data_IF_411352069493
#
_entry.id   IF_411352069493
#
_cell.length_a   1.000
_cell.length_b   1.000
_cell.length_c   1.000
_cell.angle_alpha   90.00
_cell.angle_beta   90.00
_cell.angle_gamma   90.00
#
_symmetry.space_group_name_H-M   'P 1'
#
loop_
_entity.id
_entity.type
_entity.pdbx_description
1 polymer ?
#
# COMPACT_ATOMS: atom_id res chain seq x y z
N UNK A 1 0.21 11.99 -11.16
CA UNK A 1 1.54 11.45 -10.33
C UNK A 1 0.81 11.42 -9.07
N UNK A 2 1.81 10.51 -8.29
CA UNK A 2 1.09 10.35 -6.67
C UNK A 2 1.26 11.93 -6.06
N UNK A 3 0.94 13.11 -6.02
CA UNK A 3 1.50 14.00 -6.06
C UNK A 3 -0.07 14.85 -5.42
N UNK A 4 -0.90 14.02 -5.57
CA UNK A 4 -2.16 14.41 -4.82
C UNK A 4 -2.80 14.15 -4.04
N UNK A 5 -1.79 13.08 -2.68
CA UNK A 5 -1.52 12.61 -1.73
C UNK A 5 -0.91 13.66 -0.84
N UNK A 6 -1.82 14.46 0.17
CA UNK A 6 -0.92 15.04 0.85
C UNK A 6 0.72 14.26 1.32
N UNK A 7 1.82 15.01 1.93
CA UNK A 7 3.05 14.16 2.30
C UNK A 7 2.64 13.98 3.93
N UNK A 8 1.84 14.37 4.83
CA UNK A 8 1.84 14.19 6.56
C UNK A 8 0.85 12.76 5.97
N UNK A 9 -0.20 12.55 4.63
CA UNK A 9 -0.74 11.50 4.81
C UNK A 9 0.03 10.12 4.40
N UNK A 10 0.75 10.38 3.42
CA UNK A 10 1.83 9.37 3.23
C UNK A 10 2.82 8.92 4.39
N UNK A 11 3.15 9.72 5.15
CA UNK A 11 4.12 9.46 6.41
C UNK A 11 3.41 8.78 7.32
N UNK A 12 2.03 8.84 7.62
CA UNK A 12 1.55 8.43 8.87
C UNK A 12 0.69 6.90 8.43
N UNK A 13 0.70 6.79 6.73
CA UNK A 13 0.79 5.34 5.93
C UNK A 13 1.56 4.88 6.51
N UNK A 14 3.13 5.22 6.19
CA UNK A 14 4.51 4.41 6.54
C UNK A 14 4.41 4.35 7.41
N UNK A 15 4.62 4.94 8.64
CA UNK A 15 3.95 4.91 10.21
C UNK A 15 3.39 3.42 10.42
N UNK A 16 2.33 3.47 9.58
CA UNK A 16 1.25 1.89 10.08
C UNK A 16 1.87 1.02 9.49
N UNK A 17 2.72 1.02 8.06
CA UNK A 17 3.25 0.10 7.59
C UNK A 17 4.63 -0.55 8.79
N UNK A 18 5.44 0.81 9.17
CA UNK A 18 6.23 0.25 9.90
C UNK A 18 6.04 -0.29 11.41
N UNK A 19 4.96 -0.27 11.75
CA UNK A 19 4.34 -0.63 12.54
C UNK A 19 3.97 -2.54 12.64
N UNK A 20 3.22 -2.44 11.39
CA UNK A 20 2.84 -3.84 10.83
C UNK A 20 3.78 -4.69 10.59
N UNK A 21 4.85 -4.40 9.92
CA UNK A 21 6.00 -5.26 9.24
C UNK A 21 5.47 -6.21 8.68
N UNK A 22 4.49 -6.06 7.79
CA UNK A 22 3.40 -7.36 7.21
C UNK A 22 4.24 -7.54 5.45
N UNK A 23 4.79 -8.07 5.19
CA UNK A 23 5.23 -7.95 3.59
C UNK A 23 4.05 -7.86 2.21
N UNK A 24 2.73 -8.47 2.51
CA UNK A 24 1.58 -8.29 2.14
C UNK A 24 1.19 -6.46 2.12
N UNK A 25 1.88 -6.06 3.00
CA UNK A 25 1.23 -4.94 3.11
C UNK A 25 2.21 -3.53 2.42
N UNK A 26 2.15 -2.84 1.43
CA UNK A 26 2.64 -2.33 0.86
C UNK A 26 2.39 -0.96 0.04
N UNK A 27 3.09 0.16 -0.49
CA UNK A 27 2.89 1.24 -1.19
C UNK A 27 2.59 0.93 -2.46
N UNK A 28 2.02 1.30 -3.45
CA UNK A 28 2.40 0.60 -5.16
C UNK A 28 2.11 2.12 -5.06
N UNK A 29 2.94 2.29 -6.51
CA UNK A 29 3.30 3.28 -7.39
C UNK A 29 2.84 3.58 -8.77
N UNK A 30 1.79 4.22 -9.38
CA UNK A 30 1.53 4.04 -10.59
C UNK A 30 2.39 3.53 -11.90
N UNK A 31 3.75 4.86 -11.48
CA UNK A 31 5.09 5.12 -12.30
C UNK A 31 5.46 5.95 -11.12
N UNK A 32 6.87 6.24 -11.84
CA UNK A 32 8.09 7.36 -11.57
C UNK A 32 7.35 8.69 -11.84
N UNK A 33 7.71 9.44 -10.90
CA UNK A 33 7.76 11.00 -10.82
C UNK A 33 8.94 12.19 -11.73
N UNK A 34 8.11 12.40 -12.93
CA UNK A 34 8.47 13.21 -14.04
C UNK A 34 9.07 11.69 -15.07
N UNK A 35 8.73 10.71 -15.14
CA UNK A 35 8.84 9.56 -15.83
C UNK A 35 9.95 8.77 -15.96
N UNK A 36 9.88 7.52 -16.10
CA UNK A 36 11.03 6.47 -15.61
C UNK A 36 12.78 6.73 -16.02
N UNK A 37 12.50 7.07 -17.73
CA UNK A 37 13.72 7.75 -17.58
C UNK A 37 14.48 8.60 -16.77
N UNK A 38 14.17 9.27 -15.59
CA UNK A 38 14.76 10.44 -14.71
C UNK A 38 14.30 9.22 -13.21
N UNK A 39 14.90 8.59 -12.87
CA UNK A 39 14.56 7.63 -11.68
C UNK A 39 14.61 8.07 -10.47
N UNK A 40 15.70 9.58 -10.20
CA UNK A 40 16.33 9.97 -9.08
C UNK A 40 14.96 11.30 -8.27
N UNK A 41 13.99 11.89 -8.94
CA UNK A 41 12.68 12.10 -8.44
C UNK A 41 12.08 10.98 -7.32
N UNK A 42 12.22 10.12 -8.15
CA UNK A 42 11.12 8.84 -7.62
C UNK A 42 11.54 8.63 -6.06
N UNK A 43 13.07 8.53 -6.29
CA UNK A 43 13.75 7.76 -4.91
C UNK A 43 13.78 8.87 -3.72
N UNK A 44 14.03 10.45 -4.10
CA UNK A 44 13.82 11.65 -3.50
C UNK A 44 12.16 11.28 -2.68
N UNK A 45 11.65 11.32 -3.59
CA UNK A 45 10.09 10.88 -2.65
C UNK A 45 10.04 9.94 -1.95
N UNK A 46 10.51 9.05 -2.26
CA UNK A 46 10.61 7.40 -1.38
C UNK A 46 10.81 8.11 -0.22
N UNK A 47 12.20 8.48 -0.03
CA UNK A 47 12.86 8.99 1.00
C UNK A 47 12.12 9.83 1.62
N UNK A 48 11.78 11.08 1.37
CA UNK A 48 10.84 11.87 1.95
C UNK A 48 9.86 11.53 3.16
N UNK A 49 9.22 10.28 2.35
CA UNK A 49 8.15 9.43 2.43
C UNK A 49 9.09 8.62 3.99
N UNK A 50 10.04 8.31 3.71
CA UNK A 50 10.43 7.03 4.95
C UNK A 50 11.44 7.51 5.63
N UNK A 51 12.29 8.58 5.38
CA UNK A 51 13.17 8.91 6.13
C UNK A 51 12.69 10.02 7.83
N UNK A 52 12.99 9.44 8.79
CA UNK A 52 12.18 10.48 9.81
C UNK A 52 13.65 10.92 10.34
N UNK A 53 14.52 11.11 10.45
CA UNK A 53 15.79 11.71 10.53
C UNK A 53 17.32 10.74 9.81
N UNK A 54 18.08 11.44 10.37
CA UNK A 54 19.68 11.11 9.43
C UNK A 54 19.78 9.32 10.17
N UNK A 55 19.38 8.78 11.13
CA UNK A 55 19.34 7.73 11.75
C UNK A 55 18.45 6.93 11.65
N UNK A 56 17.44 7.32 11.46
CA UNK A 56 16.02 6.36 11.53
C UNK A 56 14.81 6.52 10.27
N UNK A 57 14.81 5.32 9.72
CA UNK A 57 13.89 5.36 8.87
C UNK A 57 12.72 3.89 9.03
N UNK A 58 11.65 4.13 8.59
CA UNK A 58 10.37 3.50 8.70
C UNK A 58 10.45 2.25 7.74
N UNK A 59 10.64 0.75 7.79
CA UNK A 59 10.20 -0.10 7.22
C UNK A 59 8.88 -0.21 6.48
N UNK A 60 9.10 0.48 4.93
CA UNK A 60 7.30 0.57 4.63
C UNK A 60 8.11 -0.07 2.91
N UNK A 61 7.22 -1.29 2.45
CA UNK A 61 7.84 -1.40 0.80
C UNK A 61 7.26 -0.79 0.33
N UNK A 62 7.88 0.00 -0.72
CA UNK A 62 7.09 0.63 -2.18
C UNK A 62 7.92 -0.02 -3.52
N UNK A 63 6.04 -0.11 -3.99
CA UNK A 63 6.54 -0.76 -5.64
C UNK A 63 6.17 0.21 -6.74
N UNK A 64 6.99 0.14 -7.46
CA UNK A 64 6.01 0.68 -8.99
C UNK A 64 5.65 -0.42 -9.87
N UNK A 65 4.42 0.01 -9.94
CA UNK A 65 3.44 -1.21 -10.30
C UNK A 65 2.56 -1.02 -11.20
N UNK A 66 2.42 0.05 -12.17
CA UNK A 66 1.00 0.49 -13.14
C UNK A 66 0.25 -0.93 -13.89
N UNK A 67 1.02 -1.95 -13.49
CA UNK A 67 -0.21 -3.10 -13.54
C UNK A 67 -1.42 -3.42 -12.49
N UNK A 68 -0.63 -3.21 -11.16
CA UNK A 68 -1.97 -3.36 -10.37
C UNK A 68 -2.91 -2.08 -10.38
N UNK A 69 -2.56 -1.05 -11.01
CA UNK A 69 -3.66 0.10 -10.84
C UNK A 69 -4.94 -0.39 -11.92
N UNK A 70 -4.45 -0.72 -13.00
CA UNK A 70 -4.94 -1.42 -13.91
C UNK A 70 -6.14 -2.53 -13.84
N UNK A 71 -5.72 -3.95 -13.13
CA UNK A 71 -6.20 -5.00 -12.80
C UNK A 71 -6.81 -4.45 -11.72
N UNK A 72 -6.95 -3.75 -10.46
CA UNK A 72 -7.91 -3.59 -9.91
C UNK A 72 -8.97 -2.03 -10.18
N UNK A 73 -8.58 -1.88 -11.22
CA UNK A 73 -9.62 -0.67 -11.60
C UNK A 73 -9.18 0.57 -10.75
N UNK A 74 -7.91 1.35 -10.52
CA UNK A 74 -7.39 2.05 -9.30
C UNK A 74 -7.64 3.31 -10.30
N UNK A 75 -8.52 4.27 -10.22
CA UNK A 75 -8.38 5.35 -11.22
C UNK A 75 -8.04 7.00 -10.36
N UNK A 76 -8.43 7.41 -8.97
CA UNK A 76 -8.29 7.91 -7.97
C UNK A 76 -7.53 7.52 -6.97
N UNK A 77 -6.63 8.51 -5.98
CA UNK A 77 -5.68 8.16 -5.21
C UNK A 77 -6.09 9.46 -3.97
N UNK A 78 -6.17 9.05 -2.94
CA UNK A 78 -5.57 8.04 -2.18
C UNK A 78 -6.62 7.03 -2.17
N UNK A 79 -6.18 5.17 -2.39
CA UNK A 79 -7.40 4.04 -2.37
C UNK A 79 -6.40 3.27 -1.75
N UNK A 80 -7.02 2.27 -0.65
CA UNK A 80 -6.03 1.41 -0.43
C UNK A 80 -7.46 -0.11 -1.08
N UNK A 81 -6.14 -0.80 -1.73
CA UNK A 81 -6.82 -2.36 -2.13
C UNK A 81 -6.70 -3.36 -1.40
N UNK A 82 -7.71 -3.92 -1.08
CA UNK A 82 -7.12 -5.41 -0.32
C UNK A 82 -7.57 -6.66 -1.79
N UNK A 83 -6.61 -7.09 -2.06
CA UNK A 83 -6.50 -8.16 -2.94
C UNK A 83 -7.19 -9.37 -2.73
N UNK A 84 -8.13 -10.45 -3.29
CA UNK A 84 -8.54 -11.59 -2.93
C UNK A 84 -8.23 -12.59 -3.72
N UNK A 85 -7.57 -13.85 -3.72
CA UNK A 85 -7.25 -14.98 -4.53
C UNK A 85 -6.32 -14.84 -5.43
N UNK A 86 -5.52 -13.63 -5.16
CA UNK A 86 -4.31 -13.49 -5.85
C UNK A 86 -3.36 -14.95 -6.14
N UNK A 87 -3.09 -15.63 -7.50
CA UNK A 87 -2.48 -16.90 -7.48
C UNK A 87 -1.90 -16.20 -9.03
N UNK A 88 -0.18 -16.47 -8.52
CA UNK A 88 0.85 -16.57 -9.74
C UNK A 88 1.36 -17.74 -10.19
N UNK A 89 1.62 -17.51 -11.07
CA UNK A 89 2.46 -18.76 -12.11
C UNK A 89 4.09 -18.41 -11.61
N UNK A 90 4.14 -16.86 -11.95
CA UNK A 90 5.81 -16.44 -11.39
C UNK A 90 5.43 -15.63 -9.79
N UNK A 91 6.13 -15.76 -8.87
CA UNK A 91 6.20 -14.76 -7.73
C UNK A 91 7.13 -13.63 -8.20
N UNK A 92 8.40 -13.33 -9.29
CA UNK A 92 9.03 -12.54 -9.48
C UNK A 92 8.43 -11.43 -10.41
N UNK A 93 7.39 -11.97 -10.78
CA UNK A 93 6.28 -11.09 -11.82
C UNK A 93 5.46 -10.56 -11.16
N UNK A 94 4.80 -9.30 -11.53
CA UNK A 94 4.18 -8.33 -11.26
C UNK A 94 2.22 -9.56 -11.04
N UNK A 95 1.65 -9.58 -9.85
CA UNK A 95 0.86 -9.55 -9.46
C UNK A 95 -0.27 -9.10 -10.14
N UNK A 96 -0.44 -7.64 -10.75
CA UNK A 96 -1.25 -6.89 -11.65
C UNK A 96 -0.92 -7.76 -12.76
N UNK A 97 -0.35 -8.25 -13.48
CA UNK A 97 0.01 -8.87 -15.02
C UNK A 97 -0.71 -9.62 -15.41
N UNK A 98 -1.88 -9.20 -16.45
CA UNK A 98 -2.45 -10.78 -16.64
C UNK A 98 -2.09 -12.02 -16.94
N UNK A 99 -1.34 -11.80 -18.01
CA UNK A 99 -0.62 -13.13 -18.27
C UNK A 99 -0.22 -13.69 -17.01
N UNK A 100 0.67 -13.29 -15.66
CA UNK A 100 0.87 -13.90 -14.45
C UNK A 100 0.02 -14.66 -13.65
N UNK A 101 -1.04 -14.16 -14.03
CA UNK A 101 -2.34 -14.34 -12.83
C UNK A 101 -2.97 -16.27 -13.78
N UNK A 102 -3.35 -16.76 -12.44
CA UNK A 102 -3.62 -18.43 -12.69
C UNK A 102 -5.15 -17.67 -12.61
N UNK A 103 -6.00 -17.21 -12.47
CA UNK A 103 -7.07 -16.87 -12.12
C UNK A 103 -7.19 -15.26 -11.86
N UNK A 104 -8.38 -14.92 -12.35
CA UNK A 104 -8.63 -12.95 -12.02
C UNK A 104 -8.92 -12.98 -10.73
N UNK A 105 -8.14 -12.27 -10.31
CA UNK A 105 -8.37 -11.88 -8.55
C UNK A 105 -9.43 -10.84 -8.69
N UNK A 106 -9.90 -10.43 -7.25
CA UNK A 106 -11.33 -9.80 -7.15
C UNK A 106 -10.45 -8.51 -5.95
N UNK A 107 -10.65 -7.44 -5.46
CA UNK A 107 -10.19 -6.21 -4.92
C UNK A 107 -11.37 -5.74 -4.42
N UNK A 108 -10.94 -5.55 -2.73
CA UNK A 108 -12.06 -4.63 -2.09
C UNK A 108 -11.14 -3.18 -2.17
N UNK A 109 -11.70 -2.36 -2.97
CA UNK A 109 -11.46 -0.88 -2.65
C UNK A 109 -12.01 0.09 -2.09
N UNK A 110 -11.07 0.85 -1.14
CA UNK A 110 -11.88 1.71 -0.66
C UNK A 110 -10.89 3.37 -1.06
N UNK A 111 -11.28 4.07 -1.02
CA UNK A 111 -11.19 5.63 -1.68
C UNK A 111 -10.89 6.84 -0.47
N UNK A 112 -10.45 7.59 -0.61
CA UNK A 112 -10.38 8.48 0.83
C UNK A 112 -9.10 8.77 1.84
N UNK A 113 -8.83 9.77 2.11
CA UNK A 113 -7.94 10.25 3.05
C UNK A 113 -8.22 9.64 4.61
N UNK A 114 -8.06 8.11 5.17
CA UNK A 114 -8.43 7.55 5.67
C UNK A 114 -7.38 6.62 6.24
N UNK A 115 -7.50 6.45 7.58
CA UNK A 115 -6.64 5.72 8.62
C UNK A 115 -6.72 4.46 8.03
N UNK A 116 -5.38 3.36 7.83
CA UNK A 116 -5.40 2.03 7.64
C UNK A 116 -5.97 0.86 8.16
N UNK A 117 -6.21 1.40 9.70
CA UNK A 117 -6.45 0.26 10.95
C UNK A 117 -8.25 0.52 10.08
N UNK A 118 -8.80 1.88 10.41
CA UNK A 118 -10.46 1.95 9.97
C UNK A 118 -10.78 0.92 8.26
N UNK A 119 -9.85 1.53 7.59
CA UNK A 119 -9.88 0.71 6.39
C UNK A 119 -9.90 -0.73 6.22
N UNK A 120 -9.17 -1.16 7.08
CA UNK A 120 -8.70 -2.55 7.59
C UNK A 120 -10.24 -3.36 7.81
N UNK A 121 -10.25 -1.98 9.19
CA UNK A 121 -11.69 -2.65 9.90
C UNK A 121 -13.09 -2.39 8.79
N UNK A 122 -13.05 -2.14 7.91
CA UNK A 122 -14.39 -1.77 7.73
C UNK A 122 -14.23 -2.79 5.74
N UNK A 123 -13.10 -3.06 5.68
CA UNK A 123 -12.74 -4.46 4.85
C UNK A 123 -13.18 -5.57 5.65
N UNK A 124 -12.68 -5.93 6.36
CA UNK A 124 -12.78 -6.87 7.09
C UNK A 124 -14.56 -7.14 7.97
N UNK A 125 -15.19 -6.31 8.06
CA UNK A 125 -16.78 -6.75 7.90
C UNK A 125 -17.11 -7.78 7.32
N UNK A 126 -17.02 -7.41 5.83
CA UNK A 126 -17.07 -8.23 4.88
C UNK A 126 -16.60 -9.86 4.57
N UNK A 127 -15.10 -9.72 5.52
CA UNK A 127 -14.01 -10.64 4.81
C UNK A 127 -13.93 -11.61 6.07
N UNK A 128 -14.46 -11.45 7.08
CA UNK A 128 -13.90 -12.03 8.75
C UNK A 128 -13.02 -12.86 8.88
N UNK A 129 -11.70 -12.36 8.15
CA UNK A 129 -9.99 -12.55 8.55
C UNK A 129 -10.18 -12.61 10.30
N UNK A 130 -9.45 -13.48 10.29
CA UNK A 130 -8.55 -13.35 11.88
C UNK A 130 -7.36 -12.79 11.74
N UNK A 131 -6.76 -12.67 10.62
CA UNK A 131 -5.39 -11.85 10.44
C UNK A 131 -5.92 -10.64 10.00
N UNK A 132 -6.89 -9.89 9.20
CA UNK A 132 -7.62 -8.64 9.29
C UNK A 132 -8.53 -8.41 10.81
N UNK A 133 -8.25 -8.68 11.36
CA UNK A 133 -8.71 -8.78 13.21
C UNK A 133 -7.73 -8.18 14.19
N UNK A 134 -6.09 -9.19 13.64
CA UNK A 134 -4.86 -8.62 14.59
C UNK A 134 -4.53 -7.61 14.20
N UNK A 135 -4.45 -7.19 12.81
CA UNK A 135 -4.08 -6.66 12.33
C UNK A 135 -4.46 -5.15 12.41
N UNK A 136 -5.82 -4.76 12.53
CA UNK A 136 -6.66 -3.59 13.08
C UNK A 136 -6.29 -3.41 14.70
N UNK A 137 -6.19 -4.35 15.41
CA UNK A 137 -5.82 -4.52 16.89
C UNK A 137 -4.47 -4.18 17.01
N UNK A 138 -3.63 -4.41 16.64
CA UNK A 138 -2.07 -4.35 16.35
C UNK A 138 -1.83 -2.15 16.70
N UNK A 139 -2.58 -1.91 15.47
CA UNK A 139 -2.49 -0.90 14.84
C UNK A 139 -3.39 0.55 15.83
N UNK A 140 -4.66 -0.25 16.36
CA UNK A 140 -5.52 0.30 17.68
C UNK A 140 -4.68 0.26 18.96
N UNK A 141 -3.81 -0.63 19.47
CA UNK A 141 -3.34 -0.51 20.15
C UNK A 141 -2.20 0.71 20.29
N UNK A 142 -1.76 1.48 19.46
CA UNK A 142 -0.51 2.42 19.76
C UNK A 142 -1.51 3.40 19.71
N UNK A 143 -2.26 3.62 19.70
CA UNK A 143 -3.34 4.87 19.91
C UNK A 143 -3.04 5.15 21.67
N UNK A 144 -3.29 4.27 22.24
CA UNK A 144 -3.16 4.64 23.43
C UNK A 144 -1.97 4.64 24.51
N UNK A 145 -0.60 4.82 23.96
CA UNK A 145 0.65 5.22 24.29
C UNK A 145 1.36 6.22 23.86
N UNK A 146 0.45 7.32 23.78
CA UNK A 146 0.91 8.88 23.25
C UNK A 146 0.31 9.76 24.36
#
# INVERSE_FOLDING_TARGET
>A
ISESIPLGTLKNYADTLDTLRDPNVFFVMRGCIGGCSKIKPTIAFVQSILTINEKKRRVAEVQIDPFLFQTYGIKHVPAIAYAHGVKTANSELSEGLAKNLKAKPTATVLYGDVSLQYAIEKINVQIKSKRLTLMAKALGATSYEQ
#
